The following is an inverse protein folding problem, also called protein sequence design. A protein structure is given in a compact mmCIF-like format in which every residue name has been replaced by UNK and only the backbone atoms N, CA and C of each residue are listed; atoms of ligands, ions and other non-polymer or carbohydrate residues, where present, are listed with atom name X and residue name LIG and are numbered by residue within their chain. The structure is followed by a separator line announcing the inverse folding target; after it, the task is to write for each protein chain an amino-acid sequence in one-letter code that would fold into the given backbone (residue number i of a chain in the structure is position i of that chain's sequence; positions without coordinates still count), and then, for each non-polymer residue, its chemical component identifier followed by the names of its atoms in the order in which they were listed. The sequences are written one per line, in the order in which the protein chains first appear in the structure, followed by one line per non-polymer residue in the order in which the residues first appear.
data_IF_304388563411
#
_entry.id   IF_304388563411
#
_cell.length_a   1.000
_cell.length_b   1.000
_cell.length_c   1.000
_cell.angle_alpha   90.00
_cell.angle_beta   90.00
_cell.angle_gamma   90.00
#
_symmetry.space_group_name_H-M   'P 1'
#
loop_
_entity.id
_entity.type
_entity.pdbx_description
1 polymer ?
#
# COMPACT_ATOMS: atom_id res chain seq x y z
N UNK A 1 -5.62 11.18 -36.21
CA UNK A 1 -5.02 10.22 -35.89
C UNK A 1 -4.82 10.48 -34.16
N UNK A 2 -5.79 10.16 -33.29
CA UNK A 2 -5.64 9.81 -32.01
C UNK A 2 -4.68 8.93 -31.71
N UNK A 3 -3.00 9.53 -31.07
CA UNK A 3 -2.34 8.92 -30.82
C UNK A 3 -2.81 8.46 -29.50
N UNK A 4 -2.71 6.95 -29.33
CA UNK A 4 -3.61 6.14 -28.01
C UNK A 4 -2.42 6.15 -27.03
N UNK A 5 -2.79 6.69 -25.67
CA UNK A 5 -2.00 6.77 -24.40
C UNK A 5 -1.86 5.01 -24.00
N UNK A 6 -0.83 4.52 -23.68
CA UNK A 6 -0.73 2.90 -23.61
C UNK A 6 -1.50 2.80 -22.33
N UNK A 7 -1.39 3.67 -21.58
CA UNK A 7 -1.76 3.52 -19.95
C UNK A 7 -3.47 3.02 -19.74
N UNK A 8 -4.07 3.42 -20.38
CA UNK A 8 -5.63 2.51 -21.00
C UNK A 8 -5.77 1.22 -21.16
N UNK A 9 -5.29 0.53 -20.55
CA UNK A 9 -4.85 -1.27 -20.56
C UNK A 9 -4.57 -1.94 -19.52
N UNK A 10 -5.06 -1.41 -17.93
CA UNK A 10 -5.12 -2.13 -16.96
C UNK A 10 -6.29 -2.75 -16.74
N UNK A 11 -6.91 -3.83 -17.64
CA UNK A 11 -7.81 -4.65 -17.97
C UNK A 11 -7.81 -5.98 -16.78
N UNK A 12 -6.88 -6.60 -16.18
CA UNK A 12 -6.85 -7.39 -15.55
C UNK A 12 -5.59 -7.75 -14.38
N UNK A 13 -5.29 -7.66 -13.42
CA UNK A 13 -4.47 -7.70 -12.25
C UNK A 13 -3.74 -9.25 -12.21
N UNK A 14 -4.08 -9.75 -12.97
CA UNK A 14 -3.17 -10.93 -13.38
C UNK A 14 -2.35 -11.26 -14.73
N UNK A 15 -2.38 -10.05 -15.87
CA UNK A 15 -1.50 -10.46 -16.59
C UNK A 15 -0.27 -8.89 -16.40
N UNK A 16 0.72 -9.39 -15.96
CA UNK A 16 1.84 -8.77 -16.25
C UNK A 16 2.45 -9.69 -17.72
N UNK A 17 2.00 -8.93 -18.76
CA UNK A 17 2.73 -10.07 -20.13
C UNK A 17 4.15 -9.94 -19.76
N UNK A 18 4.85 -10.82 -19.56
CA UNK A 18 6.43 -11.73 -19.55
C UNK A 18 6.89 -11.80 -20.50
N UNK A 19 6.42 -10.88 -22.23
CA UNK A 19 7.30 -10.75 -22.96
C UNK A 19 8.40 -9.52 -22.86
N UNK A 20 8.64 -8.58 -22.10
CA UNK A 20 9.45 -7.93 -21.61
C UNK A 20 10.42 -8.15 -20.32
N UNK A 21 11.59 -9.31 -20.82
CA UNK A 21 12.53 -9.38 -19.10
C UNK A 21 13.09 -8.19 -19.34
N UNK A 22 12.71 -7.26 -17.88
CA UNK A 22 13.51 -6.42 -17.70
C UNK A 22 12.71 -5.22 -16.83
N UNK A 23 11.37 -4.76 -17.17
CA UNK A 23 10.22 -4.67 -15.94
C UNK A 23 9.68 -4.88 -14.87
N UNK A 24 10.24 -4.50 -13.82
CA UNK A 24 9.44 -4.95 -12.94
C UNK A 24 7.93 -4.76 -12.60
N UNK A 25 7.20 -5.88 -11.96
CA UNK A 25 5.73 -5.61 -12.03
C UNK A 25 5.28 -5.19 -10.92
N UNK A 26 5.62 -3.82 -10.69
CA UNK A 26 5.57 -2.60 -9.23
C UNK A 26 3.92 -2.10 -10.11
N UNK A 27 3.46 -3.00 -9.17
CA UNK A 27 1.78 -2.13 -8.35
C UNK A 27 1.83 -0.90 -8.82
N UNK A 28 0.87 -0.02 -9.64
CA UNK A 28 1.16 1.42 -9.97
C UNK A 28 0.95 2.14 -8.82
N UNK A 29 0.44 1.99 -7.22
CA UNK A 29 1.07 2.63 -6.18
C UNK A 29 1.95 2.66 -5.59
N UNK A 30 2.84 1.41 -5.40
CA UNK A 30 4.07 1.13 -4.80
C UNK A 30 5.41 2.01 -5.34
N UNK A 31 5.19 2.71 -6.79
CA UNK A 31 6.04 3.36 -7.60
C UNK A 31 5.52 5.01 -7.31
N UNK A 32 4.43 5.34 -7.24
CA UNK A 32 4.35 7.33 -7.29
C UNK A 32 4.31 6.88 -5.41
N UNK A 33 4.90 7.99 -4.59
CA UNK A 33 5.16 9.09 -3.41
C UNK A 33 3.48 9.19 -2.76
N UNK A 34 2.63 9.13 -3.58
CA UNK A 34 1.39 10.39 -2.90
C UNK A 34 0.73 9.40 -1.87
N UNK A 35 0.64 8.17 -2.40
CA UNK A 35 -0.81 7.63 -1.19
C UNK A 35 -0.26 5.72 -1.17
N UNK A 36 -0.27 5.24 -0.26
CA UNK A 36 -0.03 3.78 0.29
C UNK A 36 -1.42 3.38 0.02
N UNK A 37 -1.78 2.05 -0.59
CA UNK A 37 -2.75 1.40 -0.28
C UNK A 37 -2.58 0.13 -1.00
N UNK A 38 -3.18 -0.94 0.27
CA UNK A 38 -3.52 -2.37 -0.20
C UNK A 38 -4.59 -2.71 -0.94
N UNK A 39 -4.81 -3.59 -2.11
CA UNK A 39 -5.89 -4.20 -2.48
C UNK A 39 -5.88 -5.22 -2.05
N UNK A 40 -7.01 -5.97 -1.64
CA UNK A 40 -7.09 -7.42 -1.54
C UNK A 40 -6.50 -8.45 -2.08
N UNK A 41 -6.57 -8.31 -3.39
CA UNK A 41 -6.12 -9.12 -4.92
C UNK A 41 -4.81 -9.06 -4.93
N UNK A 42 -4.30 -8.38 -4.28
CA UNK A 42 -2.40 -7.90 -4.54
C UNK A 42 -1.81 -7.96 -3.57
N UNK A 43 -2.23 -8.97 -2.53
CA UNK A 43 -1.87 -9.23 -1.19
C UNK A 43 -1.49 -10.85 -1.38
N UNK A 44 -0.55 -10.66 -0.58
CA UNK A 44 0.09 -12.30 -0.27
C UNK A 44 1.53 -12.07 0.20
N UNK A 45 2.38 -13.04 0.08
CA UNK A 45 3.53 -13.41 0.48
C UNK A 45 4.67 -12.39 -0.37
N UNK A 46 5.31 -11.68 0.11
CA UNK A 46 6.12 -10.56 -1.03
C UNK A 46 7.45 -11.79 -1.00
N UNK A 47 7.96 -12.33 -0.14
CA UNK A 47 9.03 -13.52 -0.96
C UNK A 47 8.72 -14.32 -2.17
N UNK A 48 7.75 -14.69 -2.19
CA UNK A 48 6.74 -15.02 -3.58
C UNK A 48 6.75 -13.70 -4.33
N UNK A 49 6.84 -12.71 -4.36
CA UNK A 49 6.34 -11.59 -5.29
C UNK A 49 4.77 -11.46 -5.32
N UNK A 50 4.50 -11.14 -3.98
CA UNK A 50 3.03 -10.30 -3.75
C UNK A 50 4.10 -8.89 -3.57
N UNK A 51 3.41 -7.45 -4.04
CA UNK A 51 3.98 -6.34 -3.91
C UNK A 51 3.52 -5.75 -2.13
N UNK A 52 3.16 -6.59 -1.31
CA UNK A 52 2.51 -6.08 0.36
C UNK A 52 2.13 -7.15 1.12
N UNK A 53 2.57 -7.70 2.04
CA UNK A 53 2.27 -8.73 2.87
C UNK A 53 0.60 -8.51 2.59
N UNK A 54 -0.13 -9.47 3.60
CA UNK A 54 -1.76 -9.37 3.49
C UNK A 54 -2.42 -8.73 4.72
N UNK A 55 -3.71 -7.86 4.51
CA UNK A 55 -4.01 -6.76 5.55
C UNK A 55 -4.31 -7.63 6.78
N UNK A 56 -3.51 -6.34 7.59
CA UNK A 56 -3.89 -7.27 9.57
C UNK A 56 -5.33 -6.97 9.90
N UNK A 57 -6.14 -5.80 9.29
CA UNK A 57 -7.36 -5.42 9.35
C UNK A 57 -8.15 -6.14 8.67
N UNK A 58 -9.31 -5.10 8.03
CA UNK A 58 -10.36 -5.75 7.40
C UNK A 58 -10.08 -4.85 5.90
N UNK A 59 -11.38 -5.49 4.98
CA UNK A 59 -11.06 -4.89 3.54
C UNK A 59 -12.47 -4.66 3.58
N UNK A 60 -12.86 -2.93 2.87
CA UNK A 60 -14.33 -2.55 2.36
C UNK A 60 -14.21 -2.46 0.96
N UNK A 61 -14.36 -2.49 -0.15
CA UNK A 61 -14.80 -2.29 -1.28
C UNK A 61 -13.22 -2.66 -2.39
N UNK A 62 -12.55 -3.71 -1.80
CA UNK A 62 -11.35 -4.15 -2.07
C UNK A 62 -10.00 -3.37 -1.45
N UNK A 63 -10.18 -2.23 -0.82
CA UNK A 63 -8.94 -1.76 -0.49
C UNK A 63 -8.67 -2.41 1.20
N UNK A 64 -7.31 -2.65 1.45
CA UNK A 64 -7.43 -2.47 2.77
C UNK A 64 -7.55 -1.42 3.72
N UNK A 65 -8.23 -1.52 5.12
CA UNK A 65 -8.08 -0.98 6.13
C UNK A 65 -7.43 -1.18 7.52
N UNK A 66 -6.58 -0.62 7.40
CA UNK A 66 -5.27 -1.09 8.38
C UNK A 66 -4.81 -1.19 9.58
N UNK A 67 -4.77 -1.94 9.88
CA UNK A 67 -4.64 -2.53 10.92
C UNK A 67 -3.07 -2.02 12.09
N UNK A 68 -3.20 -2.02 13.42
CA UNK A 68 -2.22 -2.64 14.04
C UNK A 68 -0.99 -3.10 13.70
N UNK A 69 -1.28 -4.40 13.47
CA UNK A 69 -0.25 -5.48 12.51
C UNK A 69 0.20 -4.50 11.34
N UNK A 70 -0.28 -3.73 10.90
CA UNK A 70 0.27 -3.13 9.21
C UNK A 70 1.23 -1.97 9.66
N UNK A 71 1.19 -1.35 11.02
CA UNK A 71 2.12 -0.33 10.81
C UNK A 71 3.20 -0.36 11.14
N UNK A 72 3.82 -1.60 11.39
CA UNK A 72 5.08 -1.50 11.15
C UNK A 72 5.60 -1.27 9.29
N UNK A 73 4.82 -2.61 8.76
CA UNK A 73 5.33 -2.41 7.18
C UNK A 73 4.35 -0.41 6.96
N UNK A 74 3.60 0.09 7.12
CA UNK A 74 3.32 1.30 6.78
C UNK A 74 4.79 2.46 6.72
N UNK A 75 5.34 2.22 8.13
CA UNK A 75 6.13 3.58 8.46
C UNK A 75 7.82 3.35 7.45
N UNK A 76 7.96 1.79 7.17
CA UNK A 76 9.22 2.13 6.04
C UNK A 76 8.65 2.22 4.82
N UNK A 77 7.60 2.63 4.39
CA UNK A 77 7.00 2.87 3.17
C UNK A 77 7.64 4.11 2.61
N UNK A 78 7.86 4.65 1.41
CA UNK A 78 8.31 6.21 0.93
C UNK A 78 6.98 7.08 1.00
N UNK A 79 5.72 6.37 1.34
CA UNK A 79 4.86 7.38 0.88
C UNK A 79 4.19 8.05 1.74
N UNK A 80 3.52 9.79 1.32
CA UNK A 80 3.24 10.45 2.18
C UNK A 80 1.86 10.51 3.21
N UNK A 81 0.89 9.43 2.26
CA UNK A 81 -0.03 9.34 2.84
C UNK A 81 -0.81 7.70 2.87
N UNK A 82 -1.04 7.31 3.96
CA UNK A 82 -2.07 5.70 3.85
C UNK A 82 -3.58 5.80 3.79
N UNK A 83 -3.75 4.90 2.76
CA UNK A 83 -5.49 4.93 2.70
C UNK A 83 -5.57 3.51 2.66
N UNK A 84 -6.54 3.05 4.02
CA UNK A 84 -7.66 3.65 4.82
C UNK A 84 -7.32 2.97 5.71
N UNK A 85 -7.90 3.94 7.12
CA UNK A 85 -7.76 3.68 8.33
C UNK A 85 -9.32 4.01 8.80
N UNK A 86 -9.83 3.42 9.84
CA UNK A 86 -11.37 3.35 10.11
C UNK A 86 -11.33 2.88 11.76
N UNK A 87 -11.60 3.85 12.37
CA UNK A 87 -11.70 3.63 13.88
C UNK A 87 -12.34 2.59 14.56
N UNK A 88 -13.76 2.12 13.27
CA UNK A 88 -14.83 1.02 13.97
C UNK A 88 -13.94 -0.74 13.79
N UNK A 89 -13.20 -0.23 12.79
CA UNK A 89 -11.92 -1.57 12.48
C UNK A 89 -10.85 -2.04 13.52
N UNK A 90 -10.24 -0.95 13.48
CA UNK A 90 -8.94 -0.84 14.46
C UNK A 90 -8.52 0.76 14.86
N UNK A 91 -9.12 1.01 15.95
CA UNK A 91 -8.55 2.33 17.13
C UNK A 91 -7.14 2.29 16.89
N UNK A 92 -6.35 1.01 17.78
CA UNK A 92 -5.10 1.02 17.92
C UNK A 92 -4.12 1.57 17.17
N UNK A 93 -4.74 1.00 16.05
CA UNK A 93 -4.10 1.58 14.42
C UNK A 93 -3.72 2.91 14.12
N UNK A 94 -4.92 3.80 14.78
CA UNK A 94 -4.96 5.30 14.36
C UNK A 94 -4.72 5.82 15.28
N UNK A 95 -4.45 5.54 16.85
CA UNK A 95 -3.62 6.13 18.07
C UNK A 95 -2.22 5.98 17.95
N UNK A 96 -1.99 4.75 17.67
CA UNK A 96 -0.18 4.61 17.51
C UNK A 96 0.79 5.44 16.56
N UNK A 97 -0.10 5.35 15.29
CA UNK A 97 0.37 5.97 14.34
C UNK A 97 0.55 7.87 14.56
N UNK A 98 -0.77 7.65 14.98
CA UNK A 98 -0.69 9.35 15.27
C UNK A 98 0.70 9.95 16.76
N UNK A 99 0.46 9.14 17.67
CA UNK A 99 1.43 9.35 18.62
C UNK A 99 3.03 8.76 17.90
N UNK A 100 3.01 8.01 17.18
CA UNK A 100 4.44 8.28 16.81
C UNK A 100 4.88 8.96 15.80
N UNK A 101 3.66 9.69 15.00
CA UNK A 101 4.30 10.63 14.16
C UNK A 101 4.36 12.23 14.93
N UNK A 102 3.43 12.37 16.09
CA UNK A 102 3.74 13.50 16.90
C UNK A 102 4.92 13.62 17.31
N UNK A 103 5.66 12.00 18.21
CA UNK A 103 7.26 11.90 19.08
C UNK A 103 8.00 12.44 18.52
N UNK A 104 7.60 11.80 16.75
CA UNK A 104 8.93 11.93 15.71
C UNK A 104 8.66 13.19 15.16
N UNK A 105 8.04 14.02 15.39
CA UNK A 105 7.53 15.57 14.43
C UNK A 105 8.46 16.19 15.96
N UNK A 106 8.53 15.79 17.20
CA UNK A 106 8.01 16.62 18.54
C UNK A 106 10.31 17.01 18.64
N UNK A 107 10.27 15.04 18.16
CA UNK A 107 11.87 14.99 18.89
C UNK A 107 13.00 14.74 18.25
N UNK A 108 12.59 14.55 16.77
CA UNK A 108 13.12 13.99 15.56
C UNK A 108 14.06 12.93 15.69
N UNK A 109 13.67 11.59 16.68
CA UNK A 109 13.49 10.30 16.90
C UNK A 109 12.37 9.84 16.42
N UNK A 110 12.48 8.54 15.88
CA UNK A 110 11.61 7.14 15.74
C UNK A 110 11.85 6.31 17.37
N UNK A 111 10.58 6.15 18.14
CA UNK A 111 10.58 5.58 19.08
C UNK A 111 10.95 4.29 18.87
#
# INVERSE_FOLDING_TARGET
KRRRLPWLFCHHPRRCDRRHKGWPCSAPNMTAIARLVKWSYLEGDVSKGAPYPPCTGSHRRAVCIFGAGDLRWILHQHHLLANKFDPQVDDVALKCLETHLRYKALYGKSM
#
